data_IF_001041788825
#
_entry.id   IF_001041788825
#
_cell.length_a   1.000
_cell.length_b   1.000
_cell.length_c   1.000
_cell.angle_alpha   90.00
_cell.angle_beta   90.00
_cell.angle_gamma   90.00
#
_symmetry.space_group_name_H-M   'P 1'
#
loop_
_entity.id
_entity.type
_entity.pdbx_description
1 polymer ?
#
# COMPACT_ATOMS: atom_id res chain seq x y z
N UNK A 1 -18.13 -43.83 -24.69
CA UNK A 1 -17.32 -42.98 -23.95
C UNK A 1 -17.29 -42.02 -23.43
N UNK A 2 -17.20 -41.34 -22.38
CA UNK A 2 -17.63 -40.08 -21.86
C UNK A 2 -15.71 -39.12 -21.46
N UNK A 3 -16.01 -38.67 -22.08
CA UNK A 3 -14.67 -37.51 -22.43
C UNK A 3 -15.14 -36.94 -21.44
N UNK A 4 -14.09 -36.82 -20.18
CA UNK A 4 -14.23 -35.51 -19.21
C UNK A 4 -13.38 -34.93 -19.18
N UNK A 5 -13.44 -33.55 -20.19
CA UNK A 5 -13.35 -32.55 -20.18
C UNK A 5 -13.05 -32.19 -18.86
N UNK A 6 -12.19 -32.33 -18.28
CA UNK A 6 -11.39 -31.67 -17.07
C UNK A 6 -11.30 -30.27 -17.57
N UNK A 7 -12.53 -29.30 -17.45
CA UNK A 7 -11.39 -27.89 -17.56
C UNK A 7 -11.49 -28.02 -15.83
N UNK A 8 -10.11 -27.89 -15.80
CA UNK A 8 -9.84 -27.43 -14.90
C UNK A 8 -9.47 -26.37 -14.70
N UNK A 9 -10.46 -25.77 -14.07
CA UNK A 9 -10.90 -24.73 -14.08
C UNK A 9 -9.63 -23.95 -13.12
N UNK A 10 -8.65 -23.76 -13.96
CA UNK A 10 -8.06 -22.65 -13.37
C UNK A 10 -8.61 -21.66 -12.90
N UNK A 11 -9.08 -21.67 -11.83
CA UNK A 11 -9.33 -20.48 -11.43
C UNK A 11 -8.26 -20.35 -11.10
N UNK A 12 -7.94 -19.03 -12.37
CA UNK A 12 -7.00 -17.70 -12.08
C UNK A 12 -7.80 -16.78 -10.97
N UNK A 13 -7.43 -17.20 -10.01
CA UNK A 13 -7.74 -16.20 -8.66
C UNK A 13 -6.79 -15.32 -9.32
N UNK A 14 -6.92 -14.06 -9.38
CA UNK A 14 -6.30 -12.80 -9.77
C UNK A 14 -5.19 -13.08 -8.67
N UNK A 15 -3.96 -13.36 -8.92
CA UNK A 15 -2.74 -12.89 -7.46
C UNK A 15 -3.04 -11.48 -7.29
N UNK A 16 -4.47 -10.91 -6.75
CA UNK A 16 -4.40 -9.46 -5.93
C UNK A 16 -2.69 -9.69 -5.54
N UNK A 17 -1.96 -9.29 -6.33
CA UNK A 17 -0.29 -8.86 -5.51
C UNK A 17 -0.90 -7.49 -5.50
N UNK A 18 -1.03 -7.18 -4.57
CA UNK A 18 -0.97 -5.95 -3.79
C UNK A 18 0.20 -5.90 -3.39
N UNK A 19 1.33 -5.08 -4.29
CA UNK A 19 2.55 -4.82 -5.00
C UNK A 19 2.37 -3.27 -3.80
N UNK A 20 2.83 -3.01 -3.07
CA UNK A 20 2.76 -1.84 -2.52
C UNK A 20 3.90 -0.74 -2.94
N UNK A 21 4.07 -0.48 -4.22
CA UNK A 21 5.07 0.18 -4.37
C UNK A 21 4.66 1.38 -4.70
N UNK A 22 4.69 2.75 -3.93
CA UNK A 22 4.09 3.97 -3.74
C UNK A 22 4.71 5.13 -4.63
N UNK A 23 4.62 6.00 -5.26
CA UNK A 23 4.90 7.24 -6.08
C UNK A 23 4.25 8.60 -5.27
N UNK A 24 5.29 9.62 -4.60
CA UNK A 24 5.12 10.79 -4.22
C UNK A 24 4.78 11.72 -5.14
N UNK A 25 3.55 12.12 -5.62
CA UNK A 25 3.57 13.48 -6.16
C UNK A 25 3.69 14.71 -5.64
N UNK A 26 3.90 15.55 -6.14
CA UNK A 26 3.77 16.65 -6.32
C UNK A 26 2.28 17.72 -5.94
N UNK A 27 1.35 17.07 -6.27
CA UNK A 27 -0.35 18.15 -6.42
C UNK A 27 -0.78 17.34 -5.78
N UNK A 28 -1.53 17.52 -4.84
CA UNK A 28 -3.18 16.49 -4.11
C UNK A 28 -3.83 16.34 -5.37
N UNK A 29 -4.06 16.91 -6.23
CA UNK A 29 -5.14 16.21 -7.23
C UNK A 29 -4.65 15.65 -8.33
N UNK A 30 -3.21 14.77 -8.42
CA UNK A 30 -2.48 13.70 -8.68
C UNK A 30 -2.57 12.43 -8.19
N UNK A 31 -2.93 12.72 -6.44
CA UNK A 31 -2.68 11.44 -6.30
C UNK A 31 -4.19 10.29 -5.35
N UNK A 32 -3.94 9.53 -5.10
CA UNK A 32 -5.36 8.29 -4.85
C UNK A 32 -5.19 8.74 -3.17
N UNK A 33 -4.38 8.89 -2.92
CA UNK A 33 -4.27 9.18 -1.21
C UNK A 33 -3.65 10.01 -0.62
N UNK A 34 -4.28 11.24 -0.01
CA UNK A 34 -3.43 11.82 0.88
C UNK A 34 -2.91 11.31 1.92
N UNK A 35 -1.91 11.23 2.41
CA UNK A 35 -1.24 10.77 3.51
C UNK A 35 -0.20 11.88 4.61
N UNK A 36 -0.69 12.03 5.72
CA UNK A 36 0.00 12.62 6.43
C UNK A 36 1.02 11.90 7.61
N UNK A 37 2.22 12.25 7.42
CA UNK A 37 3.13 11.52 8.70
C UNK A 37 2.90 11.64 10.23
N UNK A 38 2.65 11.27 11.27
CA UNK A 38 2.47 11.55 12.28
C UNK A 38 3.83 11.18 13.29
N UNK A 39 3.93 11.59 14.69
CA UNK A 39 5.09 11.99 15.07
C UNK A 39 5.09 10.81 16.12
N UNK A 40 3.77 10.18 16.68
CA UNK A 40 3.66 8.85 17.49
C UNK A 40 2.93 7.81 16.49
N UNK A 41 3.37 6.68 16.83
CA UNK A 41 3.00 5.14 16.81
C UNK A 41 1.54 5.13 16.96
N UNK A 42 0.94 5.76 18.40
CA UNK A 42 -0.47 5.79 18.31
C UNK A 42 -1.56 6.55 17.83
N UNK A 43 -0.94 7.48 16.74
CA UNK A 43 -1.47 8.24 16.35
C UNK A 43 -1.87 7.78 14.99
N UNK A 44 -1.40 6.74 14.57
CA UNK A 44 -1.05 6.37 12.49
C UNK A 44 -2.81 5.48 12.27
N UNK A 45 -2.79 5.21 11.44
CA UNK A 45 -4.05 3.90 10.57
C UNK A 45 -3.00 2.73 10.50
N UNK A 46 -1.52 3.47 10.25
CA UNK A 46 -0.85 2.31 9.12
C UNK A 46 0.85 2.70 9.29
N UNK A 47 1.24 1.24 9.92
CA UNK A 47 2.68 1.60 10.34
C UNK A 47 3.44 0.98 9.10
N UNK A 48 4.24 1.81 8.68
CA UNK A 48 4.90 1.33 7.30
C UNK A 48 6.72 1.49 7.55
N UNK A 49 6.83 0.70 6.94
CA UNK A 49 8.22 0.30 6.47
C UNK A 49 9.21 0.27 5.26
N UNK A 50 9.98 1.21 4.83
CA UNK A 50 9.89 1.32 3.99
C UNK A 50 11.19 -0.05 2.95
N UNK A 51 10.78 -0.38 2.30
CA UNK A 51 11.73 -1.58 1.92
C UNK A 51 12.97 -0.67 0.60
N UNK A 52 13.75 -1.54 0.52
CA UNK A 52 14.97 -1.17 -0.28
C UNK A 52 14.49 -1.52 -1.88
N UNK A 53 14.03 -2.50 -1.73
CA UNK A 53 13.73 -3.53 -2.87
C UNK A 53 12.06 -3.70 -3.38
N UNK A 54 11.99 -3.41 -4.76
CA UNK A 54 10.34 -3.88 -5.30
C UNK A 54 9.82 -5.42 -4.71
N UNK A 55 11.26 -6.61 -5.12
CA UNK A 55 10.56 -7.39 -4.46
C UNK A 55 10.61 -7.52 -3.08
N UNK A 56 10.48 -6.80 -2.57
CA UNK A 56 10.50 -6.83 -0.68
C UNK A 56 9.02 -6.66 -0.52
N UNK A 57 8.51 -6.22 -1.09
CA UNK A 57 7.06 -5.76 -0.52
C UNK A 57 6.09 -6.93 -1.01
N UNK A 58 5.26 -7.39 -0.10
CA UNK A 58 4.38 -8.11 0.29
C UNK A 58 2.83 -7.65 0.78
N UNK A 59 1.54 -7.88 -0.23
CA UNK A 59 0.58 -7.78 0.31
C UNK A 59 -0.05 -6.26 1.20
N UNK A 60 -0.46 -5.99 1.55
CA UNK A 60 -1.38 -4.26 2.08
C UNK A 60 -0.93 -4.42 3.38
N UNK A 61 0.45 -4.95 3.52
CA UNK A 61 1.06 -4.79 5.00
C UNK A 61 1.93 -3.79 5.95
N UNK A 62 1.61 -2.72 5.31
CA UNK A 62 2.59 -1.54 5.28
C UNK A 62 4.10 -1.14 4.40
N UNK A 63 4.31 -2.06 4.01
CA UNK A 63 5.44 -2.71 2.71
C UNK A 63 5.87 -1.61 2.07
N UNK A 64 6.36 -0.54 1.63
CA UNK A 64 5.77 0.32 0.83
C UNK A 64 7.72 0.62 0.28
N UNK A 65 7.36 -0.08 -1.07
CA UNK A 65 8.95 0.61 -1.58
C UNK A 65 8.39 1.71 -2.65
N UNK A 66 9.01 3.03 -2.52
CA UNK A 66 9.03 4.40 -3.14
C UNK A 66 9.80 4.27 -4.39
N UNK A 67 8.96 4.27 -5.81
CA UNK A 67 9.20 4.50 -7.36
C UNK A 67 9.77 5.82 -7.67
N UNK A 68 10.41 5.79 -8.90
CA UNK A 68 10.72 7.25 -9.25
C UNK A 68 9.72 7.84 -9.98
N UNK A 69 9.11 7.00 -10.75
CA UNK A 69 8.36 7.23 -11.96
C UNK A 69 6.77 6.57 -11.71
N UNK A 70 5.74 8.04 -11.91
CA UNK A 70 4.25 7.48 -11.38
C UNK A 70 3.74 6.12 -12.23
N UNK A 71 4.22 5.97 -13.64
CA UNK A 71 3.87 4.72 -14.23
C UNK A 71 4.75 3.37 -13.62
N UNK A 72 5.57 3.45 -12.44
CA UNK A 72 5.82 1.86 -12.08
C UNK A 72 5.15 1.79 -10.57
N UNK A 73 4.06 2.75 -10.21
CA UNK A 73 3.52 2.68 -8.93
C UNK A 73 2.02 2.49 -8.64
N UNK A 74 1.62 1.22 -7.96
CA UNK A 74 0.73 0.94 -7.35
C UNK A 74 -0.44 2.06 -7.03
N UNK A 75 0.15 2.86 -6.15
CA UNK A 75 -0.45 3.97 -5.69
C UNK A 75 -0.01 5.55 -5.45
N UNK A 76 -0.27 6.53 -6.36
CA UNK A 76 -0.04 7.33 -5.79
C UNK A 76 -0.43 8.63 -4.78
N UNK A 77 0.43 8.83 -4.08
CA UNK A 77 -0.03 9.32 -2.33
C UNK A 77 0.50 11.12 -2.59
N UNK A 78 0.43 12.02 -1.80
CA UNK A 78 0.17 13.29 -1.63
C UNK A 78 0.85 13.29 -0.02
N UNK A 79 1.64 13.51 0.30
CA UNK A 79 2.03 14.14 1.88
C UNK A 79 1.36 15.50 1.96
N UNK A 80 0.66 15.59 2.48
CA UNK A 80 0.12 16.86 3.35
C UNK A 80 0.90 16.90 4.98
N UNK A 81 0.43 18.79 5.06
CA UNK A 81 1.33 19.42 6.32
C UNK A 81 0.47 19.04 7.36
N UNK A 82 -0.91 18.85 7.40
CA UNK A 82 -1.87 18.94 8.32
C UNK A 82 -2.91 17.60 8.39
N UNK A 83 -2.91 16.99 9.29
CA UNK A 83 -3.65 15.83 9.38
C UNK A 83 -4.94 16.01 9.53
N UNK A 84 -5.61 16.97 9.04
CA UNK A 84 -7.61 17.07 8.85
C UNK A 84 -7.28 17.10 7.34
N UNK A 85 -6.18 17.20 6.81
CA UNK A 85 -6.15 17.48 4.82
C UNK A 85 -5.74 15.74 4.51
N UNK A 86 -5.63 14.63 5.49
CA UNK A 86 -5.74 13.78 5.45
C UNK A 86 -6.70 12.75 5.25
N UNK A 87 -6.26 11.63 3.98
CA UNK A 87 -7.08 10.01 4.07
C UNK A 87 -6.33 9.29 4.71
N UNK A 88 -5.33 8.88 5.31
CA UNK A 88 -4.66 7.92 5.64
C UNK A 88 -3.55 8.79 6.56
N UNK A 89 -3.29 8.44 7.63
CA UNK A 89 -2.10 8.65 9.29
C UNK A 89 -1.48 7.68 8.95
N UNK A 90 -0.04 7.63 8.78
CA UNK A 90 1.52 6.37 8.24
C UNK A 90 1.83 7.26 9.69
N UNK A 91 2.79 6.43 10.06
CA UNK A 91 3.81 6.33 10.87
C UNK A 91 5.51 5.32 10.29
N UNK A 92 6.24 5.86 10.15
CA UNK A 92 7.24 4.64 9.81
C UNK A 92 7.81 4.10 11.14
N UNK A 93 8.36 2.76 10.75
CA UNK A 93 8.88 1.98 11.74
C UNK A 93 10.30 1.64 11.03
N UNK A 94 10.80 1.03 12.03
CA UNK A 94 12.22 1.23 11.98
C UNK A 94 13.07 -0.31 11.37
N UNK A 95 11.58 -1.19 11.70
CA UNK A 95 11.80 -2.41 11.29
C UNK A 95 10.84 -2.98 10.94
N UNK A 96 10.72 -4.16 9.73
CA UNK A 96 9.97 -4.80 8.90
C UNK A 96 8.90 -5.69 10.10
N UNK A 97 8.81 -6.04 10.85
CA UNK A 97 8.23 -6.46 11.43
C UNK A 97 6.58 -6.13 12.19
N UNK A 98 7.42 -4.51 12.46
CA UNK A 98 6.93 -3.62 12.89
C UNK A 98 5.50 -2.58 12.49
N UNK A 99 5.71 -3.36 10.68
CA UNK A 99 4.75 -2.53 9.76
C UNK A 99 3.15 -2.78 10.10
N UNK A 100 2.06 -2.50 9.49
CA UNK A 100 1.08 -3.32 10.03
C UNK A 100 -0.02 -1.94 9.89
N UNK A 101 -1.42 -2.64 9.78
CA UNK A 101 -2.25 -1.69 9.94
C UNK A 101 -2.63 -1.80 11.43
N UNK A 102 -2.60 -0.48 11.85
CA UNK A 102 -3.37 -0.12 13.36
C UNK A 102 -5.35 0.02 13.38
N UNK A 103 -5.33 0.53 12.08
CA UNK A 103 -6.93 1.09 11.99
C UNK A 103 -7.55 0.21 10.55
N UNK A 104 -8.05 -0.93 10.70
CA UNK A 104 -8.21 -1.91 9.52
C UNK A 104 -9.57 -1.28 8.78
N UNK A 105 -9.92 -0.44 9.19
CA UNK A 105 -11.72 0.03 8.33
C UNK A 105 -10.78 0.94 6.76
N UNK A 106 -9.67 1.34 7.21
CA UNK A 106 -8.87 1.92 6.48
C UNK A 106 -7.95 1.41 5.19
N UNK A 107 -7.74 -0.35 5.21
CA UNK A 107 -7.15 -0.86 4.35
C UNK A 107 -7.51 -0.67 2.82
N UNK A 108 -9.02 0.00 2.84
CA UNK A 108 -9.27 -0.24 1.32
C UNK A 108 -8.53 0.99 0.50
N UNK A 109 -8.10 1.85 1.21
CA UNK A 109 -7.20 2.96 0.96
C UNK A 109 -5.92 2.60 -0.18
N UNK A 110 -5.21 1.51 0.27
CA UNK A 110 -4.04 1.04 0.04
C UNK A 110 -4.42 -0.17 -1.00
N UNK A 111 -5.73 -0.47 -1.62
CA UNK A 111 -5.52 -1.89 -3.00
C UNK A 111 -5.92 -0.98 -3.73
#
# INVERSE_FOLDING_TARGET
>A
MIKFIFISLIVLVPYLSFSQKVYSVKYPNQSDVKVYVVEYENQCDLKVFKVDYPNQVDGNKGLWYFVDYPNQSDKKIYFVDYPNQSDLKIFFVKYKNQSGWRDKSKQHLMY
#
